data_IF_739894400633
#
_entry.id   IF_739894400633
#
_cell.length_a   1.000
_cell.length_b   1.000
_cell.length_c   1.000
_cell.angle_alpha   90.00
_cell.angle_beta   90.00
_cell.angle_gamma   90.00
#
_symmetry.space_group_name_H-M   'P 1'
#
loop_
_entity.id
_entity.type
_entity.pdbx_description
1 polymer ?
#
# COMPACT_ATOMS: atom_id res chain seq x y z
N UNK A 1 -0.37 10.72 -24.55
CA UNK A 1 -0.26 9.17 -24.46
C UNK A 1 0.53 8.67 -25.12
N UNK A 2 1.72 8.76 -26.18
CA UNK A 2 3.07 7.98 -26.53
C UNK A 2 4.05 7.92 -25.23
N UNK A 3 4.18 9.30 -24.14
CA UNK A 3 4.68 9.77 -23.42
C UNK A 3 4.76 9.29 -22.21
N UNK A 4 3.46 8.78 -22.00
CA UNK A 4 3.04 7.85 -20.60
C UNK A 4 3.08 6.10 -21.17
N UNK A 5 2.94 5.77 -22.17
CA UNK A 5 3.44 4.34 -23.04
C UNK A 5 4.96 4.16 -22.73
N UNK A 6 6.44 5.15 -23.19
CA UNK A 6 7.18 5.10 -22.96
C UNK A 6 7.66 5.12 -21.48
N UNK A 7 7.30 5.73 -20.43
CA UNK A 7 7.46 5.66 -19.19
C UNK A 7 7.29 4.22 -18.53
N UNK A 8 6.14 4.15 -19.00
CA UNK A 8 5.41 2.80 -18.59
C UNK A 8 6.52 1.51 -19.01
N UNK A 9 6.82 1.66 -20.21
CA UNK A 9 7.81 0.85 -20.70
C UNK A 9 9.34 1.12 -20.34
N UNK A 10 9.82 2.02 -19.89
CA UNK A 10 11.08 2.23 -19.40
C UNK A 10 10.90 1.91 -17.63
N UNK A 11 9.38 1.85 -17.12
CA UNK A 11 9.68 1.27 -15.94
C UNK A 11 9.46 -0.10 -15.80
N UNK A 12 9.17 -1.11 -16.68
CA UNK A 12 9.13 -2.45 -16.83
C UNK A 12 10.41 -2.73 -17.33
N UNK A 13 10.99 -2.35 -18.52
CA UNK A 13 12.53 -2.48 -18.59
C UNK A 13 13.19 -2.13 -16.72
N UNK A 14 12.88 -1.30 -16.31
CA UNK A 14 13.98 -1.18 -14.72
C UNK A 14 13.53 -2.34 -14.54
N UNK A 15 13.05 -3.21 -14.11
CA UNK A 15 12.70 -3.66 -13.03
C UNK A 15 12.99 -5.42 -13.92
N UNK A 16 12.78 -5.70 -15.27
CA UNK A 16 13.29 -6.61 -15.85
C UNK A 16 14.26 -7.26 -16.55
N UNK A 17 15.01 -6.02 -17.06
CA UNK A 17 15.81 -5.71 -17.89
C UNK A 17 17.46 -5.57 -17.68
N UNK A 18 18.26 -5.88 -17.95
CA UNK A 18 19.76 -5.35 -17.76
C UNK A 18 19.56 -3.43 -18.12
N UNK A 19 20.75 -2.86 -17.59
CA UNK A 19 21.21 -3.05 -16.69
C UNK A 19 20.83 -2.90 -14.97
N UNK A 20 19.73 -2.51 -14.64
CA UNK A 20 19.24 -1.98 -13.57
C UNK A 20 18.82 -3.60 -12.91
N UNK A 21 17.64 -4.03 -13.61
CA UNK A 21 17.08 -5.51 -13.47
C UNK A 21 16.98 -5.70 -11.34
N UNK A 22 16.00 -4.58 -11.59
CA UNK A 22 15.75 -4.42 -10.20
C UNK A 22 15.00 -5.45 -9.24
N UNK A 23 14.16 -6.21 -10.32
CA UNK A 23 13.47 -7.49 -9.75
C UNK A 23 14.84 -8.48 -9.03
N UNK A 24 15.92 -8.83 -9.83
CA UNK A 24 17.29 -9.40 -9.24
C UNK A 24 17.88 -8.53 -7.80
N UNK A 25 17.83 -7.31 -7.90
CA UNK A 25 18.25 -6.31 -6.23
C UNK A 25 17.70 -7.40 -4.97
N UNK A 26 15.90 -7.09 -5.20
CA UNK A 26 15.35 -7.99 -4.71
C UNK A 26 15.47 -9.66 -4.43
N UNK A 27 15.28 -10.05 -5.68
CA UNK A 27 15.79 -11.58 -5.13
C UNK A 27 16.85 -12.38 -4.36
N UNK A 28 18.01 -11.20 -4.85
CA UNK A 28 19.43 -11.82 -4.14
C UNK A 28 19.73 -10.39 -3.12
N UNK A 29 18.68 -10.44 -2.47
CA UNK A 29 18.89 -9.46 -1.24
C UNK A 29 19.73 -10.02 0.08
N UNK A 30 20.62 -9.85 0.47
CA UNK A 30 21.41 -10.65 1.44
C UNK A 30 22.38 -11.54 0.70
N UNK A 31 22.45 -11.65 -0.61
CA UNK A 31 22.94 -12.80 -1.70
C UNK A 31 23.85 -11.86 -3.16
N UNK A 32 24.31 -10.69 -2.74
CA UNK A 32 25.26 -9.84 -3.63
C UNK A 32 23.89 -9.22 -4.33
N UNK A 33 22.91 -9.40 -3.92
CA UNK A 33 22.27 -7.37 -4.14
C UNK A 33 23.70 -6.04 -4.21
N UNK A 34 23.17 -5.61 -4.88
CA UNK A 34 23.58 -3.84 -5.10
C UNK A 34 23.20 -2.92 -4.17
N UNK A 35 21.33 -3.44 -3.61
CA UNK A 35 20.57 -2.04 -3.07
C UNK A 35 20.39 -2.95 -1.74
N UNK A 36 20.22 -4.33 -1.35
CA UNK A 36 19.80 -4.77 -0.19
C UNK A 36 21.20 -6.07 0.01
N UNK A 37 21.76 -5.23 0.68
CA UNK A 37 22.81 -5.91 1.57
C UNK A 37 22.67 -7.28 2.30
N UNK A 38 21.24 -6.79 3.13
CA UNK A 38 20.46 -8.34 4.18
C UNK A 38 19.43 -8.74 3.24
N UNK A 39 18.95 -9.60 3.61
CA UNK A 39 17.00 -10.33 3.45
C UNK A 39 16.58 -9.31 4.41
N UNK A 40 16.76 -8.71 5.33
CA UNK A 40 15.76 -7.74 6.24
C UNK A 40 15.65 -6.10 5.52
N UNK A 41 16.59 -5.86 5.04
CA UNK A 41 16.45 -4.61 4.31
C UNK A 41 15.45 -4.36 3.25
N UNK A 42 15.24 -5.62 2.22
CA UNK A 42 13.98 -5.84 1.12
C UNK A 42 13.24 -6.05 2.01
N UNK A 43 12.78 -7.06 2.92
CA UNK A 43 11.75 -6.89 4.23
C UNK A 43 10.73 -5.30 4.06
N UNK A 44 12.24 -4.78 4.93
CA UNK A 44 11.63 -3.59 5.52
C UNK A 44 11.13 -2.30 4.69
N UNK A 45 12.42 -2.39 3.27
CA UNK A 45 11.60 -1.85 1.99
C UNK A 45 9.85 -1.95 2.14
N UNK A 46 9.72 -3.07 1.67
CA UNK A 46 8.66 -3.50 1.69
C UNK A 46 7.57 -3.04 2.55
N UNK A 47 7.08 -3.18 3.68
CA UNK A 47 6.81 -2.78 4.95
C UNK A 47 7.08 -1.35 4.74
N UNK A 48 7.72 -0.64 4.50
CA UNK A 48 7.66 0.58 4.78
C UNK A 48 7.05 1.60 3.49
N UNK A 49 6.67 0.78 2.19
CA UNK A 49 6.25 1.01 1.22
C UNK A 49 4.54 0.85 1.37
N UNK A 50 4.43 -0.05 1.86
CA UNK A 50 2.89 -0.56 2.42
C UNK A 50 2.38 0.21 3.80
N UNK A 51 3.24 0.85 4.72
CA UNK A 51 2.54 2.19 5.45
C UNK A 51 2.71 3.34 5.04
N UNK A 52 3.59 3.74 3.99
CA UNK A 52 3.81 4.71 2.95
C UNK A 52 2.57 4.87 2.36
N UNK A 53 1.72 3.90 1.76
CA UNK A 53 0.95 3.77 0.41
C UNK A 53 -0.39 4.34 1.11
N UNK A 54 -0.76 3.77 3.02
CA UNK A 54 -1.30 4.53 4.04
C UNK A 54 -1.69 5.60 4.33
N UNK A 55 -0.28 6.20 4.69
CA UNK A 55 -0.14 7.38 4.71
C UNK A 55 -0.38 8.51 3.96
N UNK A 56 -0.24 8.26 2.76
CA UNK A 56 -0.69 8.85 1.10
C UNK A 56 -1.86 9.03 1.19
N UNK A 57 -2.09 7.90 1.30
CA UNK A 57 -4.45 7.90 1.12
C UNK A 57 -4.58 8.37 1.81
N UNK A 58 -4.42 8.67 3.07
CA UNK A 58 -5.15 8.62 4.44
C UNK A 58 -4.72 10.18 5.06
N UNK A 59 -3.49 10.39 5.23
CA UNK A 59 -3.22 11.80 5.44
C UNK A 59 -2.73 13.08 4.01
N UNK A 60 -2.62 12.61 2.69
CA UNK A 60 -2.40 12.93 1.64
C UNK A 60 -4.07 13.24 0.82
N UNK A 61 -3.72 12.25 0.10
CA UNK A 61 -5.09 11.85 -0.71
C UNK A 61 -6.59 12.75 -0.19
N UNK A 62 -6.57 12.10 1.01
CA UNK A 62 -8.45 12.04 1.23
C UNK A 62 -8.35 13.17 2.66
N UNK A 63 -7.36 13.11 3.70
CA UNK A 63 -7.54 14.58 4.92
C UNK A 63 -6.86 15.93 4.62
N UNK A 64 -6.43 16.10 2.96
CA UNK A 64 -6.10 17.70 2.75
C UNK A 64 -7.10 18.37 2.25
N UNK A 65 -7.84 17.84 1.26
CA UNK A 65 -9.05 18.12 0.35
C UNK A 65 -10.57 18.44 1.54
N UNK A 66 -10.39 17.49 2.28
CA UNK A 66 -11.21 16.88 3.38
C UNK A 66 -11.41 18.28 4.49
N UNK A 67 -9.98 18.50 5.16
CA UNK A 67 -10.17 19.75 5.98
C UNK A 67 -10.02 21.18 5.00
N UNK A 68 -9.73 21.35 3.71
CA UNK A 68 -9.84 22.45 3.47
C UNK A 68 -11.20 22.54 2.95
N UNK A 69 -11.82 21.74 2.89
CA UNK A 69 -13.53 21.66 2.25
C UNK A 69 -13.44 21.76 0.61
N UNK A 70 -12.27 21.46 -0.31
CA UNK A 70 -11.96 22.20 -1.41
C UNK A 70 -11.99 20.84 -2.49
N UNK A 71 -12.92 20.47 -3.28
CA UNK A 71 -12.58 19.79 -4.26
C UNK A 71 -11.81 19.73 -5.27
N UNK A 72 -11.36 21.00 -5.61
CA UNK A 72 -10.63 21.28 -6.69
C UNK A 72 -9.32 20.76 -6.64
N UNK A 73 -8.99 20.44 -5.38
CA UNK A 73 -7.63 19.96 -4.83
C UNK A 73 -7.71 18.53 -4.47
N UNK A 74 -8.95 17.72 -4.68
CA UNK A 74 -9.04 16.47 -4.85
C UNK A 74 -8.22 15.41 -6.36
N UNK A 75 -7.39 14.88 -5.77
CA UNK A 75 -6.99 13.82 -6.91
C UNK A 75 -7.65 13.25 -7.82
N UNK A 76 -7.44 13.23 -9.11
CA UNK A 76 -8.25 12.64 -10.20
C UNK A 76 -9.94 13.45 -10.09
N UNK A 77 -9.94 14.28 -10.12
CA UNK A 77 -11.68 15.12 -9.61
C UNK A 77 -12.32 15.16 -11.27
N UNK A 78 -11.56 15.17 -12.61
CA UNK A 78 -12.27 15.28 -13.11
C UNK A 78 -12.70 13.76 -14.17
N UNK A 79 -12.36 12.91 -13.53
CA UNK A 79 -13.30 11.53 -14.17
C UNK A 79 -13.65 10.79 -12.76
N UNK A 80 -14.10 11.97 -11.86
CA UNK A 80 -14.85 10.77 -10.47
C UNK A 80 -14.26 9.53 -9.93
N UNK A 81 -13.23 9.71 -10.33
CA UNK A 81 -12.52 8.21 -9.97
C UNK A 81 -12.03 8.14 -8.80
N UNK A 82 -11.63 8.79 -7.55
CA UNK A 82 -11.21 9.29 -6.69
C UNK A 82 -10.88 8.15 -5.24
N UNK A 83 -12.46 8.00 -5.04
CA UNK A 83 -12.88 6.85 -4.39
C UNK A 83 -11.96 5.54 -4.98
N UNK A 84 -12.04 4.97 -6.21
CA UNK A 84 -11.83 3.77 -6.72
C UNK A 84 -10.00 3.65 -6.55
N UNK A 85 -9.48 4.74 -7.16
CA UNK A 85 -8.21 4.90 -7.04
C UNK A 85 -7.10 4.50 -5.41
N UNK A 86 -8.46 5.34 -4.51
CA UNK A 86 -7.50 5.33 -3.48
C UNK A 86 -8.00 3.85 -2.75
N UNK A 87 -8.71 2.98 -2.80
CA UNK A 87 -9.00 1.99 -2.91
C UNK A 87 -8.48 0.76 -3.16
N UNK A 88 -8.11 1.15 -4.50
CA UNK A 88 -6.79 0.66 -5.50
C UNK A 88 -5.70 0.24 -4.56
N UNK A 89 -5.49 1.31 -4.44
CA UNK A 89 -3.85 1.52 -3.49
C UNK A 89 -4.02 0.87 -2.64
N UNK A 90 -5.02 0.25 -1.49
CA UNK A 90 -5.21 -0.48 -0.45
C UNK A 90 -5.31 -1.94 -1.32
N UNK A 91 -5.93 -2.25 -1.85
CA UNK A 91 -5.96 -3.50 -2.92
C UNK A 91 -4.52 -3.99 -3.00
N UNK A 92 -3.50 -3.05 -3.38
CA UNK A 92 -2.33 -3.25 -3.92
C UNK A 92 -1.28 -3.61 -2.58
N UNK A 93 -1.49 -2.91 -1.40
CA UNK A 93 -1.18 -3.61 -0.07
C UNK A 93 -1.67 -4.72 0.19
N UNK A 94 -2.72 -4.90 0.44
CA UNK A 94 -3.17 -6.68 0.38
C UNK A 94 -2.38 -7.30 -0.88
N UNK A 95 -2.08 -7.14 -1.82
CA UNK A 95 -1.70 -8.00 -2.57
C UNK A 95 -0.35 -8.34 -2.31
N UNK A 96 0.70 -7.22 -2.21
CA UNK A 96 1.67 -7.27 -1.73
C UNK A 96 1.67 -8.17 -0.15
N UNK A 97 1.31 -8.00 0.70
CA UNK A 97 0.86 -8.56 1.90
C UNK A 97 0.55 -10.10 1.62
N UNK A 98 -0.25 -10.23 0.76
CA UNK A 98 -0.63 -12.03 0.66
C UNK A 98 -0.11 -12.53 -0.23
N UNK A 99 0.59 -11.92 -1.14
CA UNK A 99 1.58 -12.72 -1.96
C UNK A 99 0.82 -12.71 -3.43
N UNK A 100 -0.44 -12.13 -3.44
CA UNK A 100 -1.24 -12.61 -4.58
C UNK A 100 -1.05 -11.33 -5.59
N UNK A 101 -0.56 -11.93 -6.97
CA UNK A 101 0.15 -11.22 -8.32
C UNK A 101 -0.96 -11.94 -9.23
N UNK A 102 -2.48 -11.75 -8.34
CA UNK A 102 -3.81 -11.86 -10.21
C UNK A 102 -3.63 -13.51 -10.25
N UNK A 103 -2.59 -13.80 -11.45
CA UNK A 103 -2.40 -15.48 -11.80
C UNK A 103 -1.80 -16.22 -11.45
N UNK A 104 -1.06 -15.58 -10.42
CA UNK A 104 -0.13 -16.54 -9.15
C UNK A 104 -0.87 -16.56 -7.95
N UNK A 105 -0.38 -17.41 -6.95
CA UNK A 105 -0.08 -17.09 -5.76
C UNK A 105 1.37 -17.35 -5.41
N UNK A 106 2.02 -16.30 -4.60
CA UNK A 106 3.36 -16.25 -3.83
C UNK A 106 2.93 -16.25 -2.72
N UNK A 107 4.49 -16.52 -2.05
CA UNK A 107 4.04 -16.94 -0.32
C UNK A 107 4.07 -14.95 -0.37
N UNK A 108 3.16 -14.48 0.66
CA UNK A 108 3.24 -13.33 1.24
C UNK A 108 3.84 -12.81 2.78
N UNK A 109 3.89 -11.71 2.66
CA UNK A 109 4.27 -11.34 4.01
C UNK A 109 3.50 -11.99 4.87
N UNK A 110 2.06 -11.83 4.86
CA UNK A 110 1.31 -12.75 6.03
C UNK A 110 1.66 -14.74 6.29
N UNK A 111 2.79 -15.08 5.35
CA UNK A 111 3.09 -16.34 5.92
C UNK A 111 4.01 -16.20 6.60
N UNK A 112 5.00 -15.40 6.69
CA UNK A 112 5.82 -15.47 7.37
C UNK A 112 5.38 -14.88 9.01
N UNK A 113 4.55 -13.91 8.91
CA UNK A 113 3.84 -13.49 10.14
C UNK A 113 3.02 -14.50 10.72
N UNK A 114 2.44 -15.04 10.10
CA UNK A 114 1.51 -16.64 10.58
C UNK A 114 1.81 -17.39 11.18
N UNK A 115 3.45 -17.14 10.44
CA UNK A 115 4.22 -18.77 11.40
C UNK A 115 4.68 -18.64 12.66
N UNK A 116 4.27 -17.08 12.85
CA UNK A 116 4.96 -17.22 14.29
C UNK A 116 4.50 -16.07 15.18
N UNK A 117 3.36 -15.50 14.40
CA UNK A 117 2.71 -14.53 15.12
C UNK A 117 0.97 -14.44 14.28
N UNK A 118 0.19 -15.87 14.34
CA UNK A 118 -0.72 -15.80 13.74
C UNK A 118 -1.90 -14.88 14.17
N UNK A 119 -2.01 -14.36 15.56
CA UNK A 119 -2.69 -13.34 15.89
C UNK A 119 -2.24 -11.79 15.39
N UNK A 120 -1.27 -11.24 15.07
CA UNK A 120 -0.74 -10.25 14.63
C UNK A 120 -1.44 -10.11 12.87
N UNK A 121 -0.75 -11.28 12.08
CA UNK A 121 -1.39 -12.02 10.60
C UNK A 121 -3.24 -11.49 10.92
N UNK A 122 -4.06 -12.44 11.25
CA UNK A 122 -5.32 -12.33 11.59
C UNK A 122 -5.65 -10.44 11.85
N UNK A 123 -5.02 -10.25 12.69
CA UNK A 123 -5.44 -8.40 13.21
C UNK A 123 -4.83 -7.15 11.05
N UNK A 124 -3.66 -7.52 11.21
CA UNK A 124 -3.66 -6.82 9.84
C UNK A 124 -4.44 -7.66 8.62
N UNK A 125 -4.94 -8.64 8.26
CA UNK A 125 -5.69 -9.14 7.35
C UNK A 125 -7.00 -7.87 7.81
N UNK A 126 -7.76 -8.04 8.79
CA UNK A 126 -8.86 -7.96 9.06
C UNK A 126 -8.72 -6.15 8.82
N UNK A 127 -7.71 -5.55 9.55
CA UNK A 127 -7.65 -4.36 9.12
C UNK A 127 -7.35 -4.08 7.90
N UNK A 128 -6.87 -3.98 6.95
CA UNK A 128 -6.67 -4.22 5.47
C UNK A 128 -8.06 -4.35 5.07
N UNK A 129 -9.14 -5.08 5.20
CA UNK A 129 -10.39 -6.05 4.70
C UNK A 129 -11.11 -4.79 5.53
N UNK A 130 -10.92 -4.10 6.73
CA UNK A 130 -11.80 -2.70 7.05
C UNK A 130 -11.64 -1.95 6.29
N UNK A 131 -10.37 -1.24 5.91
CA UNK A 131 -9.91 0.11 5.34
C UNK A 131 -10.59 -0.19 3.81
N UNK A 132 -10.27 -1.63 2.95
CA UNK A 132 -10.83 -1.78 1.49
C UNK A 132 -12.58 -1.42 1.53
N UNK A 133 -13.25 -1.88 3.02
CA UNK A 133 -14.42 -1.82 2.66
C UNK A 133 -15.38 -0.82 3.35
N UNK A 134 -14.51 -0.18 3.67
CA UNK A 134 -15.07 1.22 4.46
C UNK A 134 -15.26 2.30 3.08
N UNK A 135 -14.68 2.51 2.26
CA UNK A 135 -14.50 3.28 1.31
C UNK A 135 -16.23 2.82 0.40
N UNK A 136 -16.91 1.85 0.86
CA UNK A 136 -18.17 1.00 -0.28
C UNK A 136 -19.00 2.16 0.27
N UNK A 137 -18.70 2.89 1.48
CA UNK A 137 -19.97 3.60 2.86
C UNK A 137 -19.52 4.98 1.70
N UNK A 138 -18.56 5.48 0.71
CA UNK A 138 -18.71 6.48 0.39
C UNK A 138 -19.51 6.48 -1.31
N UNK A 139 -20.39 7.24 -1.25
CA UNK A 139 -21.35 6.69 -2.42
C UNK A 139 -21.23 7.68 -3.17
N UNK A 140 -20.44 8.53 -3.13
CA UNK A 140 -20.86 9.85 -4.13
C UNK A 140 -19.25 9.94 -4.77
N UNK A 141 -19.41 10.89 -5.79
CA UNK A 141 -17.88 11.12 -5.75
C UNK A 141 -17.11 11.80 -4.71
N UNK A 142 -15.71 11.77 -4.51
CA UNK A 142 -14.74 12.53 -3.23
C UNK A 142 -14.95 13.80 -3.06
N UNK A 143 -15.18 14.20 -4.24
CA UNK A 143 -15.13 15.98 -4.07
C UNK A 143 -16.31 16.21 -3.66
N UNK A 144 -17.15 16.12 -3.56
CA UNK A 144 -18.66 15.93 -3.24
C UNK A 144 -18.83 15.32 -1.98
N UNK A 145 -18.18 14.23 -1.37
CA UNK A 145 -18.24 13.44 -0.08
C UNK A 145 -17.77 14.41 0.59
N UNK A 146 -16.53 14.85 0.88
CA UNK A 146 -15.63 15.77 1.47
C UNK A 146 -17.12 16.42 2.20
N UNK A 147 -17.93 17.46 1.67
CA UNK A 147 -19.33 17.96 1.83
C UNK A 147 -20.45 17.34 2.88
N UNK A 148 -20.68 16.47 1.78
CA UNK A 148 -22.18 15.52 2.22
C UNK A 148 -22.16 14.52 2.67
N UNK A 149 -20.72 13.47 3.25
CA UNK A 149 -20.62 12.11 3.73
C UNK A 149 -19.66 12.50 4.26
N UNK A 150 -19.38 13.48 5.12
CA UNK A 150 -17.93 13.55 5.93
C UNK A 150 -17.93 12.18 7.07
N UNK A 151 -18.83 11.78 7.49
CA UNK A 151 -18.64 10.69 8.73
C UNK A 151 -17.86 10.19 8.11
N UNK A 152 -18.56 9.41 6.97
CA UNK A 152 -17.76 8.04 6.16
C UNK A 152 -16.26 8.62 5.39
N UNK A 153 -15.82 9.59 4.88
CA UNK A 153 -14.40 9.76 4.69
C UNK A 153 -13.61 9.99 5.90
N UNK A 154 -14.25 10.53 7.45
CA UNK A 154 -13.46 10.35 8.07
C UNK A 154 -13.34 8.83 8.96
N UNK A 155 -14.64 8.11 8.94
CA UNK A 155 -14.16 6.87 8.88
C UNK A 155 -13.28 6.00 8.29
N UNK A 156 -13.04 6.07 7.25
CA UNK A 156 -11.96 5.61 6.05
C UNK A 156 -10.86 5.74 6.50
N UNK A 157 -10.41 7.90 6.46
CA UNK A 157 -9.24 8.23 7.07
C UNK A 157 -8.58 7.04 8.60
N UNK A 158 -9.55 7.25 9.33
CA UNK A 158 -9.60 6.55 10.71
C UNK A 158 -8.93 5.03 10.64
N UNK A 159 -9.58 4.24 9.32
CA UNK A 159 -9.24 3.16 8.98
C UNK A 159 -7.83 2.48 8.65
N UNK A 160 -7.47 3.90 7.89
CA UNK A 160 -5.95 3.62 7.41
C UNK A 160 -5.34 4.06 8.42
N UNK A 161 -5.71 5.22 9.09
CA UNK A 161 -4.62 5.35 10.11
C UNK A 161 -4.71 4.25 11.28
N UNK A 162 -5.71 3.30 11.29
CA UNK A 162 -5.45 2.08 12.06
C UNK A 162 -4.55 1.14 11.91
N UNK A 163 -4.92 0.66 10.14
CA UNK A 163 -3.80 -0.28 9.70
C UNK A 163 -2.21 0.22 9.60
N UNK A 164 -1.74 1.25 9.44
CA UNK A 164 -0.75 2.20 9.17
C UNK A 164 0.09 1.79 10.33
N UNK A 165 -1.14 2.23 11.53
CA UNK A 165 0.04 2.66 12.63
C UNK A 165 0.08 0.80 13.14
N UNK A 166 -0.68 -0.13 13.02
CA UNK A 166 -0.60 -1.41 13.03
C UNK A 166 1.00 -2.03 12.50
N UNK A 167 0.65 -1.58 10.75
CA UNK A 167 2.05 -2.10 10.52
C UNK A 167 3.59 -1.27 10.62
N UNK A 168 3.40 -0.39 11.16
CA UNK A 168 4.66 0.84 12.00
C UNK A 168 4.87 0.22 13.03
N UNK A 169 4.01 0.23 13.78
CA UNK A 169 4.53 -0.01 15.80
C UNK A 169 4.39 -1.85 16.05
N UNK A 170 3.52 -2.68 15.05
CA UNK A 170 3.69 -4.00 15.22
C UNK A 170 4.77 -5.04 14.42
N UNK A 171 4.41 -4.79 12.53
CA UNK A 171 4.86 -5.71 11.84
C UNK A 171 5.90 -5.16 11.59
N UNK A 172 6.32 -3.72 11.60
CA UNK A 172 8.01 -3.47 11.42
C UNK A 172 8.41 -3.53 12.76
N UNK A 173 8.52 -4.02 13.83
CA UNK A 173 9.38 -4.42 14.47
C UNK A 173 9.30 -6.02 14.76
N UNK A 174 8.37 -6.88 14.03
CA UNK A 174 8.11 -8.52 14.32
C UNK A 174 9.33 -8.39 12.77
N UNK A 175 9.59 -7.81 11.62
CA UNK A 175 10.82 -8.45 10.76
C UNK A 175 11.90 -7.76 11.41
N UNK A 176 11.84 -6.79 12.23
CA UNK A 176 13.21 -6.73 12.34
C UNK A 176 13.92 -7.26 13.44
N UNK A 177 12.73 -7.88 14.12
CA UNK A 177 13.00 -9.09 15.15
C UNK A 177 13.26 -10.86 14.54
N UNK A 178 12.65 -10.86 13.31
CA UNK A 178 12.45 -12.61 12.96
C UNK A 178 13.23 -12.72 11.79
N UNK A 179 13.79 -11.71 11.02
CA UNK A 179 14.64 -11.69 10.15
C UNK A 179 15.87 -11.52 10.25
N UNK A 180 17.07 -12.26 10.70
CA UNK A 180 18.33 -11.73 11.30
C UNK A 180 19.36 -12.10 10.33
N UNK A 181 19.02 -12.15 8.91
CA UNK A 181 20.34 -13.18 7.82
C UNK A 181 20.58 -11.76 6.98
#
# INVERSE_FOLDING_TARGET
>A
STDLKNTCHELYLSWTAAPTNFAQQVINAGNGSAVYAKKQEAYLAIVEAMIGICDEVGEGKMKEPYVAMDPAIVESPYSGNSVSDFRDNIIGLQNVYLGNLGTANGKGINDLVAAKNISLDNKIQNQISAAINSFNNITVFYEEAIISQRIQCQQTMAALATLKTTLEDELKPFIIQNIQD
#
